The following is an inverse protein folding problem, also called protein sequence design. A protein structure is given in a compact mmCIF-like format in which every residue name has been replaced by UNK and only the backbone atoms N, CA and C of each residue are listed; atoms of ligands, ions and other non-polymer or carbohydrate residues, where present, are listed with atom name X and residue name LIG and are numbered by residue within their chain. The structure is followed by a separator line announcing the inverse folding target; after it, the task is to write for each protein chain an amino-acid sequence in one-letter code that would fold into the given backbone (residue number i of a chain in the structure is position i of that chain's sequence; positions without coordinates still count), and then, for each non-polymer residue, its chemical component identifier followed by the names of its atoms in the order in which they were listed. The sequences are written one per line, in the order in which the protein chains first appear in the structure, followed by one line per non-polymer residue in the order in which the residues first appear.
data_IF_823212222267
#
_entry.id   IF_823212222267
#
_cell.length_a   1.000
_cell.length_b   1.000
_cell.length_c   1.000
_cell.angle_alpha   90.00
_cell.angle_beta   90.00
_cell.angle_gamma   90.00
#
_symmetry.space_group_name_H-M   'P 1'
#
loop_
_entity.id
_entity.type
_entity.pdbx_description
1 polymer ?
#
# COMPACT_ATOMS: atom_id res chain seq x y z
N UNK A 1 4.98 -0.06 -5.95
CA UNK A 1 4.49 0.32 -4.34
C UNK A 1 2.54 0.34 -4.50
N UNK A 2 1.75 0.65 -4.99
CA UNK A 2 0.54 0.23 -4.98
C UNK A 2 0.18 -0.85 -5.43
N UNK A 3 0.95 -1.44 -6.77
CA UNK A 3 0.84 -3.04 -7.53
C UNK A 3 0.97 -3.84 -5.55
N UNK A 4 1.85 -3.36 -4.97
CA UNK A 4 2.06 -4.66 -3.98
C UNK A 4 1.21 -4.27 -3.06
N UNK A 5 1.03 -3.22 -2.86
CA UNK A 5 -0.07 -2.82 -1.48
C UNK A 5 -1.56 -3.56 -1.76
N UNK A 6 -1.80 -3.67 -3.26
CA UNK A 6 -2.91 -3.88 -3.67
C UNK A 6 -2.83 -5.69 -3.80
N UNK A 7 -1.70 -6.54 -4.52
CA UNK A 7 -1.25 -7.81 -4.32
C UNK A 7 -1.47 -8.12 -2.88
N UNK A 8 -1.28 -7.68 -1.86
CA UNK A 8 -1.36 -7.69 -0.42
C UNK A 8 -2.14 -7.71 0.10
N UNK A 9 -3.53 -6.74 -0.20
CA UNK A 9 -4.57 -7.02 -0.18
C UNK A 9 -5.70 -7.80 -0.42
N UNK A 10 -5.07 -8.36 -1.71
CA UNK A 10 -6.24 -9.15 -2.73
C UNK A 10 -5.82 -10.72 -1.80
N UNK A 11 -4.44 -11.02 -1.58
CA UNK A 11 -4.30 -12.07 -1.53
C UNK A 11 -4.27 -12.11 0.25
N UNK A 12 -3.52 -11.29 0.98
CA UNK A 12 -4.07 -11.29 2.25
C UNK A 12 -5.12 -11.17 2.99
N UNK A 13 -6.37 -9.91 2.38
CA UNK A 13 -7.61 -9.69 2.87
C UNK A 13 -8.35 -10.96 2.36
N UNK A 14 -8.51 -11.52 1.57
CA UNK A 14 -9.41 -12.48 0.93
C UNK A 14 -8.89 -13.94 1.44
N UNK A 15 -7.94 -14.15 2.02
CA UNK A 15 -7.67 -15.52 2.17
C UNK A 15 -7.34 -15.98 3.86
N UNK A 16 -7.07 -14.76 4.36
CA UNK A 16 -6.77 -15.03 5.86
C UNK A 16 -7.79 -15.34 6.75
N UNK A 17 -9.32 -15.59 6.21
CA UNK A 17 -10.37 -16.24 7.60
C UNK A 17 -10.29 -17.55 6.73
N UNK A 18 -9.49 -18.08 5.73
CA UNK A 18 -9.41 -19.33 5.26
C UNK A 18 -8.72 -20.29 5.86
N UNK A 19 -6.99 -19.64 6.01
CA UNK A 19 -6.06 -20.11 6.26
C UNK A 19 -5.95 -21.36 6.89
N UNK A 20 -7.11 -22.19 7.72
CA UNK A 20 -6.59 -22.79 8.76
C UNK A 20 -7.00 -23.84 7.58
N UNK A 21 -7.84 -24.34 6.71
CA UNK A 21 -8.15 -24.92 5.67
C UNK A 21 -7.11 -25.21 4.24
N UNK A 22 -6.33 -24.00 4.19
CA UNK A 22 -5.72 -24.63 3.07
C UNK A 22 -4.63 -25.71 3.36
N UNK A 23 -4.00 -26.14 2.02
CA UNK A 23 -3.53 -27.46 1.98
C UNK A 23 -2.06 -26.61 2.85
N UNK A 24 -0.95 -27.36 3.55
CA UNK A 24 0.36 -26.39 3.89
C UNK A 24 1.10 -26.45 2.83
N UNK A 25 1.45 -27.12 1.85
CA UNK A 25 2.07 -26.41 0.11
C UNK A 25 1.78 -25.26 -0.36
N UNK A 26 0.32 -24.82 0.27
CA UNK A 26 0.18 -23.57 -0.30
C UNK A 26 0.34 -22.68 0.82
N UNK A 27 0.89 -22.58 2.29
CA UNK A 27 1.40 -21.56 2.59
C UNK A 27 2.86 -21.12 2.54
N UNK A 28 3.83 -21.50 1.51
CA UNK A 28 4.97 -21.16 1.04
C UNK A 28 4.73 -20.23 0.32
N UNK A 29 3.79 -20.40 -0.78
CA UNK A 29 3.78 -19.06 -1.59
C UNK A 29 2.75 -18.28 -1.13
N UNK A 30 2.07 -18.27 0.14
CA UNK A 30 1.27 -17.41 0.85
C UNK A 30 2.04 -16.56 1.31
N UNK A 31 3.21 -17.22 1.99
CA UNK A 31 4.18 -16.16 2.86
C UNK A 31 4.78 -15.59 2.16
N UNK A 32 5.58 -15.99 0.93
CA UNK A 32 6.43 -15.64 0.40
C UNK A 32 5.86 -14.34 -0.42
N UNK A 33 4.45 -14.56 -0.81
CA UNK A 33 3.75 -13.30 -1.75
C UNK A 33 3.53 -11.99 -0.61
N UNK A 34 3.27 -11.85 0.23
CA UNK A 34 2.74 -11.16 1.62
C UNK A 34 4.20 -10.46 2.28
N UNK A 35 5.30 -11.67 2.10
CA UNK A 35 6.30 -10.71 2.94
C UNK A 35 7.37 -9.97 1.48
N UNK A 36 7.14 -10.22 0.62
CA UNK A 36 7.81 -9.65 -1.02
C UNK A 36 6.66 -8.81 -0.47
N UNK A 37 5.55 -8.63 -1.15
CA UNK A 37 4.46 -7.30 -1.28
C UNK A 37 4.95 -6.14 -0.13
N UNK A 38 5.09 -6.77 1.00
CA UNK A 38 4.96 -5.86 1.87
C UNK A 38 7.12 -5.02 2.05
N UNK A 39 7.67 -6.54 1.55
CA UNK A 39 8.82 -5.19 1.90
C UNK A 39 9.12 -4.52 0.54
N UNK A 40 8.21 -4.62 -0.53
CA UNK A 40 7.97 -3.57 -1.81
C UNK A 40 7.76 -2.69 -1.64
N UNK A 41 6.56 -2.54 -0.47
CA UNK A 41 5.72 -1.55 -0.51
C UNK A 41 6.85 -0.05 0.52
N UNK A 42 7.92 -0.65 1.29
CA UNK A 42 8.38 -0.29 2.18
C UNK A 42 9.79 0.10 1.40
N UNK A 43 10.10 -0.77 0.77
CA UNK A 43 11.36 -0.06 -0.22
C UNK A 43 11.44 0.39 -1.28
N UNK A 44 10.40 0.73 -1.95
CA UNK A 44 9.78 1.92 -3.29
C UNK A 44 9.50 3.27 -2.13
N UNK A 45 8.92 2.83 -1.04
CA UNK A 45 8.80 4.62 -0.25
C UNK A 45 10.28 4.85 0.23
N UNK A 46 11.24 3.96 0.42
CA UNK A 46 12.63 4.45 0.34
C UNK A 46 13.39 5.55 -1.38
N UNK A 47 12.60 4.40 -2.24
CA UNK A 47 12.96 4.90 -3.44
C UNK A 47 12.39 6.15 -3.90
N UNK A 48 10.93 6.53 -3.45
CA UNK A 48 10.66 7.72 -3.88
C UNK A 48 10.99 9.00 -2.68
N UNK A 49 11.46 8.80 -1.39
CA UNK A 49 12.72 9.65 -0.99
C UNK A 49 13.82 9.72 -1.67
N UNK A 50 14.45 9.26 -1.94
CA UNK A 50 15.75 9.08 -3.17
C UNK A 50 15.65 9.71 -4.03
N UNK A 51 14.26 9.67 -5.02
CA UNK A 51 13.92 10.76 -6.20
C UNK A 51 13.51 12.01 -5.95
N UNK A 52 12.71 11.62 -4.47
CA UNK A 52 12.56 13.21 -4.34
C UNK A 52 13.70 14.18 -3.77
N UNK A 53 15.08 13.66 -3.42
CA UNK A 53 16.31 14.57 -3.08
C UNK A 53 16.61 14.54 -3.93
N UNK A 54 16.89 13.47 -5.11
CA UNK A 54 17.69 13.86 -6.50
C UNK A 54 16.93 15.12 -7.14
N UNK A 55 15.62 14.92 -7.16
CA UNK A 55 15.09 15.87 -7.70
C UNK A 55 14.60 17.49 -6.92
N UNK A 56 15.47 17.72 -5.70
CA UNK A 56 15.44 18.56 -5.26
C UNK A 56 16.97 19.60 -5.41
N UNK A 57 17.88 18.34 -4.86
CA UNK A 57 19.24 18.80 -5.15
C UNK A 57 19.91 18.80 -6.39
N UNK A 58 19.44 18.66 -7.51
CA UNK A 58 19.76 18.43 -8.86
C UNK A 58 18.66 19.00 -9.99
N UNK A 59 17.96 19.64 -9.80
CA UNK A 59 16.58 19.94 -10.84
C UNK A 59 17.21 20.25 -12.37
N UNK A 60 18.65 20.58 -12.42
CA UNK A 60 18.90 20.43 -14.16
C UNK A 60 19.74 19.04 -15.03
N UNK A 61 19.80 18.45 -13.47
CA UNK A 61 20.25 17.18 -14.36
C UNK A 61 19.74 16.02 -14.23
N UNK A 62 18.22 16.47 -13.23
CA UNK A 62 17.27 15.49 -12.72
C UNK A 62 16.62 14.91 -14.30
N UNK A 63 16.46 15.16 -15.17
CA UNK A 63 16.06 14.19 -16.34
C UNK A 63 16.89 13.58 -17.30
N UNK A 64 18.19 13.77 -17.08
CA UNK A 64 19.68 12.95 -17.44
C UNK A 64 19.37 11.77 -16.47
N UNK A 65 19.56 12.12 -14.90
CA UNK A 65 19.92 10.69 -13.83
C UNK A 65 18.46 10.01 -14.65
N UNK A 66 17.47 10.95 -13.74
CA UNK A 66 16.16 9.91 -14.16
C UNK A 66 15.23 9.56 -15.69
N UNK A 67 15.38 8.60 -15.56
CA UNK A 67 15.05 8.44 -17.38
C UNK A 67 13.91 6.99 -16.87
N UNK A 68 12.92 6.75 -17.30
CA UNK A 68 11.82 5.94 -17.36
C UNK A 68 12.72 4.26 -17.37
N UNK A 69 13.55 4.08 -18.32
CA UNK A 69 14.08 3.01 -18.71
C UNK A 69 14.83 2.66 -17.22
N UNK A 70 15.64 3.61 -16.86
CA UNK A 70 16.48 3.10 -15.56
C UNK A 70 15.50 2.78 -14.33
N UNK A 71 14.26 3.72 -14.43
CA UNK A 71 13.46 3.68 -13.59
C UNK A 71 12.81 2.20 -12.95
N UNK A 72 12.18 1.67 -14.30
CA UNK A 72 11.98 0.16 -15.23
C UNK A 72 13.06 -0.77 -14.62
N UNK A 73 14.12 -0.29 -14.94
CA UNK A 73 15.39 -1.37 -14.49
C UNK A 73 15.55 -1.68 -12.65
N UNK A 74 15.73 -0.31 -12.00
CA UNK A 74 15.42 -0.34 -10.59
C UNK A 74 13.96 -0.74 -10.10
N UNK A 75 13.15 -0.82 -10.46
CA UNK A 75 11.97 -1.82 -10.06
C UNK A 75 12.02 -2.99 -10.14
N UNK A 76 12.10 -3.33 -11.58
CA UNK A 76 12.69 -4.70 -11.89
C UNK A 76 13.31 -5.41 -11.12
N UNK A 77 14.66 -4.94 -10.67
CA UNK A 77 15.65 -5.27 -10.08
C UNK A 77 15.22 -5.15 -8.03
N UNK A 78 14.24 -4.18 -7.82
CA UNK A 78 13.67 -4.34 -6.54
C UNK A 78 12.74 -5.26 -6.63
N UNK A 79 12.29 -5.53 -7.59
CA UNK A 79 11.07 -6.62 -7.30
C UNK A 79 11.90 -8.08 -7.19
N UNK A 80 12.87 -8.39 -8.33
CA UNK A 80 13.49 -9.73 -8.33
C UNK A 80 14.48 -10.27 -7.27
N UNK A 81 15.27 -8.89 -6.76
CA UNK A 81 15.88 -9.33 -5.87
C UNK A 81 15.42 -9.45 -4.03
N UNK A 82 13.84 -9.12 -4.34
CA UNK A 82 12.95 -8.96 -2.57
C UNK A 82 12.67 -10.38 -2.84
N UNK A 83 12.24 -11.41 -4.16
CA UNK A 83 11.28 -12.40 -4.33
C UNK A 83 12.58 -13.30 -4.13
N UNK A 84 13.96 -13.13 -4.88
CA UNK A 84 14.85 -14.16 -4.45
C UNK A 84 15.58 -13.96 -3.24
N UNK A 85 15.41 -12.81 -1.71
CA UNK A 85 15.48 -13.05 -0.70
C UNK A 85 14.62 -13.80 -0.07
N UNK A 86 13.06 -13.68 -0.48
CA UNK A 86 12.23 -14.08 0.62
C UNK A 86 11.93 -15.34 -0.32
N UNK A 87 12.25 -16.01 -1.47
CA UNK A 87 12.38 -17.47 -1.48
C UNK A 87 13.46 -18.23 -0.79
N UNK A 88 14.42 -17.35 -0.39
CA UNK A 88 15.66 -17.99 0.79
C UNK A 88 14.95 -17.94 2.03
N UNK A 89 14.65 -17.35 1.94
CA UNK A 89 13.70 -17.26 3.96
C UNK A 89 12.19 -18.44 4.12
N UNK A 90 11.28 -18.52 2.52
CA UNK A 90 10.24 -19.18 2.78
C UNK A 90 11.02 -20.81 3.09
N UNK A 91 12.35 -20.84 2.53
CA UNK A 91 12.66 -22.23 2.51
C UNK A 91 13.22 -23.05 3.97
N UNK A 92 13.28 -21.64 4.98
CA UNK A 92 13.62 -22.38 6.41
C UNK A 92 12.53 -22.39 6.85
N UNK A 93 10.87 -21.57 6.17
CA UNK A 93 9.62 -22.09 7.37
C UNK A 93 9.13 -23.50 7.37
N UNK A 94 8.86 -23.70 8.07
CA UNK A 94 8.13 -25.01 9.15
C UNK A 94 6.58 -24.84 9.15
N UNK A 95 6.03 -25.68 8.43
CA UNK A 95 4.68 -25.66 8.71
C UNK A 95 4.06 -26.71 9.35
N UNK A 96 3.69 -26.99 10.55
CA UNK A 96 2.39 -27.51 11.32
C UNK A 96 1.10 -27.86 11.12
N UNK A 97 0.58 -28.48 10.07
CA UNK A 97 -0.34 -29.04 9.97
C UNK A 97 -1.57 -27.90 9.17
N UNK A 98 -1.36 -26.66 9.44
CA UNK A 98 -2.05 -25.35 8.68
C UNK A 98 -1.11 -24.17 8.44
N UNK A 99 -2.12 -23.13 7.71
CA UNK A 99 -0.99 -22.37 7.67
C UNK A 99 -1.01 -21.27 8.74
N UNK A 100 -1.58 -21.14 9.76
CA UNK A 100 -1.76 -20.75 11.01
C UNK A 100 -0.44 -20.72 12.01
N UNK A 101 -0.23 -22.10 11.75
CA UNK A 101 1.06 -22.72 12.85
C UNK A 101 2.09 -23.07 11.89
N UNK A 102 2.53 -21.57 12.30
CA UNK A 102 4.24 -21.74 11.19
C UNK A 102 5.04 -21.69 12.61
N UNK A 103 6.45 -22.64 11.83
CA UNK A 103 7.30 -21.87 13.12
C UNK A 103 8.68 -21.35 12.32
N UNK A 104 9.22 -20.45 12.58
CA UNK A 104 10.29 -19.81 12.37
C UNK A 104 11.26 -20.35 13.24
N UNK A 105 12.08 -20.26 12.33
CA UNK A 105 13.72 -20.36 13.15
C UNK A 105 14.25 -18.21 13.66
N UNK A 106 14.09 -18.04 14.80
CA UNK A 106 14.06 -16.95 15.57
C UNK A 106 15.72 -16.43 14.77
N UNK A 107 16.61 -17.04 14.31
CA UNK A 107 17.97 -16.66 13.97
C UNK A 107 17.95 -16.01 12.55
N UNK A 108 17.30 -16.95 11.72
CA UNK A 108 17.52 -16.76 10.07
C UNK A 108 15.83 -15.70 9.71
N UNK A 109 15.17 -16.00 10.63
CA UNK A 109 14.09 -14.70 10.47
C UNK A 109 14.54 -13.33 11.24
N UNK A 110 15.61 -13.19 12.40
CA UNK A 110 15.68 -12.25 12.85
C UNK A 110 16.35 -11.05 12.05
N UNK A 111 16.93 -11.26 10.87
CA UNK A 111 17.48 -10.10 9.62
C UNK A 111 16.43 -9.53 9.10
N UNK A 112 15.11 -9.83 8.73
CA UNK A 112 13.86 -9.52 8.24
C UNK A 112 13.42 -8.41 8.95
N UNK A 113 12.70 -8.38 10.28
CA UNK A 113 12.48 -6.98 10.75
C UNK A 113 13.94 -6.40 10.67
N UNK A 114 14.79 -6.52 11.15
CA UNK A 114 15.87 -5.61 10.95
C UNK A 114 16.28 -5.00 9.57
N UNK A 115 15.92 -5.64 8.95
CA UNK A 115 16.11 -4.95 7.35
C UNK A 115 14.85 -3.90 7.32
N UNK A 116 13.83 -4.63 7.78
CA UNK A 116 12.44 -3.63 7.70
C UNK A 116 12.53 -2.62 8.59
N UNK A 117 13.08 -2.37 9.64
CA UNK A 117 13.52 -1.38 10.46
C UNK A 117 14.40 -0.03 9.73
N UNK A 118 15.88 -0.82 8.82
CA UNK A 118 16.31 0.12 8.56
C UNK A 118 15.68 0.94 7.07
N UNK A 119 14.71 0.25 6.53
CA UNK A 119 14.48 0.79 5.34
C UNK A 119 13.18 1.68 5.61
N UNK A 120 12.65 1.52 6.90
CA UNK A 120 11.65 2.30 7.63
C UNK A 120 12.59 4.02 8.04
N UNK A 121 13.53 3.45 9.08
CA UNK A 121 14.58 4.39 9.74
C UNK A 121 15.01 5.60 8.31
N UNK A 122 16.06 4.90 7.59
CA UNK A 122 16.36 5.67 6.07
C UNK A 122 15.53 6.27 5.51
N UNK A 123 13.55 5.74 5.16
CA UNK A 123 13.03 6.32 4.69
C UNK A 123 12.74 7.78 5.49
N UNK A 124 11.99 7.41 6.74
CA UNK A 124 12.08 8.89 7.81
C UNK A 124 13.58 9.93 7.98
N UNK A 125 14.70 9.05 7.84
CA UNK A 125 15.66 9.99 7.85
C UNK A 125 15.61 10.86 6.75
N UNK A 126 15.91 10.69 5.44
CA UNK A 126 15.57 10.93 3.85
C UNK A 126 14.24 12.11 4.00
N UNK A 127 13.20 11.87 3.83
CA UNK A 127 11.65 12.67 4.43
C UNK A 127 12.27 13.58 5.43
N UNK A 128 12.66 13.58 6.34
CA UNK A 128 12.93 14.79 7.26
C UNK A 128 14.56 15.53 6.87
N UNK A 129 15.43 15.45 5.89
CA UNK A 129 16.44 15.38 5.19
C UNK A 129 16.01 16.85 4.20
N UNK A 130 14.88 16.14 3.13
CA UNK A 130 14.25 16.84 2.25
C UNK A 130 13.48 18.04 2.93
N UNK A 131 12.74 17.77 4.15
CA UNK A 131 11.93 18.99 4.50
C UNK A 131 12.91 19.97 5.28
N UNK A 132 13.74 19.79 5.87
CA UNK A 132 15.20 20.66 6.11
C UNK A 132 15.86 21.34 5.17
N UNK A 133 16.14 20.66 3.88
CA UNK A 133 16.36 21.67 2.67
C UNK A 133 15.79 22.36 1.77
N UNK A 134 13.94 21.64 2.25
CA UNK A 134 13.42 22.62 1.27
C UNK A 134 12.76 23.75 2.35
N UNK A 135 12.80 23.81 3.46
CA UNK A 135 12.49 24.70 4.27
C UNK A 135 13.93 25.98 4.46
N UNK A 136 14.78 25.80 4.18
CA UNK A 136 16.17 26.60 4.08
C UNK A 136 16.63 26.62 2.68
N UNK A 137 15.51 26.17 1.83
CA UNK A 137 15.42 27.17 0.98
C UNK A 137 15.26 28.63 0.02
N UNK A 138 15.80 29.31 1.25
CA UNK A 138 15.00 30.77 1.01
C UNK A 138 14.99 31.51 -0.15
N UNK A 139 16.23 30.96 -1.47
CA UNK A 139 15.90 31.56 -2.95
C UNK A 139 14.39 31.29 -3.56
N UNK A 140 13.20 29.98 -3.17
CA UNK A 140 12.73 30.03 -4.03
C UNK A 140 11.79 30.86 -3.80
N UNK A 141 10.55 31.25 -5.05
CA UNK A 141 9.42 32.05 -4.52
C UNK A 141 9.01 31.32 -3.83
N UNK A 142 7.55 31.53 -2.80
CA UNK A 142 6.87 31.40 -2.03
C UNK A 142 6.12 30.22 -2.35
N UNK A 143 5.58 30.44 -3.73
CA UNK A 143 4.31 30.18 -4.70
C UNK A 143 4.89 28.96 -5.12
N UNK A 144 6.49 28.55 -5.33
CA UNK A 144 7.04 27.55 -5.80
C UNK A 144 7.11 26.40 -4.61
N UNK A 145 8.11 27.07 -3.80
CA UNK A 145 8.05 26.54 -2.56
C UNK A 145 6.73 25.59 -1.80
N UNK A 146 5.60 26.00 -2.14
CA UNK A 146 4.59 25.96 -1.53
C UNK A 146 3.72 24.47 -2.49
N UNK A 147 4.20 24.86 -4.10
CA UNK A 147 3.16 23.88 -4.87
C UNK A 147 4.80 22.15 -4.54
N UNK A 148 5.54 22.77 -4.36
CA UNK A 148 6.53 22.18 -4.03
C UNK A 148 6.16 20.90 -2.63
N UNK A 149 5.90 21.32 -1.54
CA UNK A 149 5.68 20.96 -0.33
C UNK A 149 4.12 20.04 -0.40
N UNK A 150 3.36 20.98 -1.11
CA UNK A 150 1.90 19.70 -1.97
C UNK A 150 2.57 18.79 -2.02
N UNK A 151 3.52 18.53 -2.98
CA UNK A 151 3.91 17.46 -4.09
C UNK A 151 4.58 16.53 -2.90
N UNK A 152 5.24 17.03 -1.91
CA UNK A 152 6.21 16.06 -0.76
C UNK A 152 4.77 15.78 0.51
N UNK A 153 4.19 16.42 0.32
CA UNK A 153 3.10 15.77 1.27
C UNK A 153 2.79 14.70 1.51
N UNK A 154 2.25 13.83 0.19
CA UNK A 154 1.94 12.23 0.07
C UNK A 154 2.73 11.69 0.16
N UNK A 155 4.40 11.75 0.26
CA UNK A 155 5.68 11.31 0.60
C UNK A 155 6.02 11.40 1.97
N UNK A 156 5.72 12.42 2.88
CA UNK A 156 6.07 12.87 4.16
C UNK A 156 4.77 11.91 4.85
N UNK A 157 3.78 12.36 4.45
CA UNK A 157 2.17 11.42 5.13
C UNK A 157 2.50 9.80 4.84
N UNK A 158 3.00 9.57 3.76
CA UNK A 158 3.24 8.08 3.48
C UNK A 158 4.15 7.11 4.63
N UNK A 159 5.78 8.04 4.55
CA UNK A 159 6.71 7.84 5.30
C UNK A 159 6.11 8.05 6.70
N UNK A 160 5.39 9.39 7.53
CA UNK A 160 5.11 9.29 8.75
C UNK A 160 4.38 8.10 9.39
N UNK A 161 3.16 8.23 8.54
CA UNK A 161 2.54 6.73 8.06
C UNK A 161 3.26 5.36 8.88
N UNK A 162 3.99 5.08 8.29
CA UNK A 162 4.47 3.79 7.84
C UNK A 162 5.65 3.83 8.96
N UNK A 163 5.87 4.85 9.52
CA UNK A 163 7.31 5.17 10.57
C UNK A 163 6.19 4.78 11.79
N UNK A 164 5.41 5.64 12.43
CA UNK A 164 4.29 5.37 13.24
C UNK A 164 3.31 4.22 13.56
N UNK A 165 2.85 2.95 12.46
CA UNK A 165 2.25 2.05 12.32
C UNK A 165 3.08 0.70 12.30
N UNK A 166 3.74 0.92 11.19
CA UNK A 166 4.91 -0.39 11.00
C UNK A 166 6.32 -0.84 11.71
N UNK A 167 6.64 0.58 12.29
CA UNK A 167 8.03 0.34 12.89
C UNK A 167 7.82 -0.52 14.16
N UNK A 168 6.66 0.28 15.20
CA UNK A 168 6.22 0.08 16.41
C UNK A 168 6.02 -1.60 16.24
N UNK A 169 5.62 -2.11 15.40
CA UNK A 169 5.44 -3.92 15.69
C UNK A 169 6.37 -4.40 15.32
N UNK A 170 7.36 -4.18 14.12
CA UNK A 170 8.77 -4.81 14.29
C UNK A 170 9.69 -4.86 14.93
N UNK A 171 9.71 -3.51 15.81
CA UNK A 171 10.84 -3.45 17.60
C UNK A 171 9.98 -3.88 18.23
N UNK A 172 8.52 -4.33 18.31
CA UNK A 172 7.85 -5.51 19.60
C UNK A 172 8.26 -7.01 18.97
N UNK A 173 8.29 -7.38 17.61
CA UNK A 173 8.58 -8.49 17.20
C UNK A 173 10.18 -9.11 17.60
N UNK A 174 11.34 -7.88 17.26
CA UNK A 174 13.02 -8.07 17.64
C UNK A 174 13.29 -7.95 19.28
N UNK A 175 12.28 -7.06 20.19
CA UNK A 175 12.83 -6.95 21.35
C UNK A 175 11.78 -8.55 22.08
N UNK A 176 10.75 -9.07 21.45
CA UNK A 176 10.33 -10.62 22.15
C UNK A 176 11.10 -11.22 21.58
N UNK A 177 11.86 -11.35 20.39
CA UNK A 177 13.21 -12.40 20.11
C UNK A 177 13.87 -12.11 20.88
N UNK A 178 14.52 -10.94 21.43
CA UNK A 178 15.80 -11.20 22.35
C UNK A 178 15.57 -10.81 23.71
N UNK A 179 14.14 -10.35 24.39
CA UNK A 179 13.78 -11.18 25.54
C UNK A 179 13.63 -11.94 26.31
N UNK A 180 13.20 -12.78 24.91
CA UNK A 180 12.30 -14.28 25.43
C UNK A 180 11.14 -14.18 26.19
N UNK A 181 10.89 -15.42 26.66
CA UNK A 181 9.38 -15.59 27.70
C UNK A 181 9.48 -14.21 28.13
N UNK A 182 10.29 -13.98 29.53
CA UNK A 182 10.48 -12.86 30.63
C UNK A 182 9.21 -11.31 30.08
N UNK A 183 9.27 -11.22 28.82
CA UNK A 183 8.75 -9.54 28.42
C UNK A 183 7.56 -9.99 27.77
N UNK A 184 6.77 -11.54 27.88
CA UNK A 184 5.99 -11.37 27.17
C UNK A 184 4.30 -11.26 28.47
N UNK A 185 4.25 -10.07 28.69
CA UNK A 185 2.80 -9.64 29.39
C UNK A 185 1.77 -9.84 28.41
N UNK A 186 0.75 -9.27 29.18
CA UNK A 186 -0.56 -9.05 28.54
C UNK A 186 -0.33 -7.84 27.80
N UNK A 187 0.21 -6.74 28.74
CA UNK A 187 0.20 -5.75 27.86
C UNK A 187 1.35 -5.77 26.44
N UNK A 188 2.46 -6.39 26.13
CA UNK A 188 2.87 -6.39 25.48
C UNK A 188 2.17 -7.73 24.39
N UNK A 189 1.64 -8.35 24.32
CA UNK A 189 0.82 -9.05 23.65
C UNK A 189 -0.38 -7.86 22.75
N UNK A 190 -1.20 -8.01 23.98
CA UNK A 190 -2.27 -5.92 23.45
C UNK A 190 -1.12 -5.39 22.24
N UNK A 191 -0.32 -4.58 22.79
CA UNK A 191 0.68 -3.94 21.90
C UNK A 191 0.79 -4.70 20.59
N UNK A 192 1.48 -5.54 20.67
CA UNK A 192 2.07 -6.21 19.16
C UNK A 192 0.39 -6.78 18.26
N UNK A 193 -0.29 -7.34 18.53
CA UNK A 193 -1.82 -7.41 18.23
C UNK A 193 -2.71 -6.15 17.75
N UNK A 194 -2.34 -4.92 18.30
CA UNK A 194 -2.81 -3.54 17.90
C UNK A 194 -1.79 -2.96 16.75
N UNK A 195 -0.91 -3.02 17.02
CA UNK A 195 0.32 -2.31 15.79
C UNK A 195 0.45 -3.52 14.67
N UNK A 196 0.09 -4.77 14.62
CA UNK A 196 -0.12 -5.88 13.86
C UNK A 196 -1.28 -5.61 12.86
N UNK A 197 -2.40 -4.88 13.36
CA UNK A 197 -3.71 -5.20 12.61
C UNK A 197 -3.34 -3.18 12.11
N UNK A 198 -3.24 -2.08 13.01
CA UNK A 198 -2.86 -1.18 12.25
C UNK A 198 -1.87 -1.45 10.82
N UNK A 199 -0.62 -1.79 11.02
CA UNK A 199 -0.25 -2.34 10.05
C UNK A 199 -0.70 -2.89 8.95
N UNK A 200 -1.67 -4.00 8.88
CA UNK A 200 -2.39 -4.44 8.13
C UNK A 200 -3.21 -3.17 7.21
N UNK A 201 -3.65 -2.07 7.92
CA UNK A 201 -4.64 -1.18 7.47
C UNK A 201 -3.71 -0.20 6.86
N UNK A 202 -2.58 0.03 7.49
CA UNK A 202 -1.58 0.66 6.28
C UNK A 202 -1.57 0.57 5.47
N UNK A 203 -1.51 -0.71 4.72
CA UNK A 203 -1.64 -0.78 3.04
C UNK A 203 -2.86 -0.46 2.41
N UNK A 204 -3.99 0.06 2.94
CA UNK A 204 -4.77 -0.05 2.20
C UNK A 204 -4.98 2.00 2.36
N UNK A 205 -4.05 2.84 3.33
CA UNK A 205 -3.84 3.80 3.25
C UNK A 205 -3.24 4.51 2.66
N UNK A 206 -2.01 3.72 2.02
CA UNK A 206 -1.40 4.28 0.57
C UNK A 206 -1.95 4.64 -0.03
N UNK A 207 -2.89 4.12 -0.67
CA UNK A 207 -3.40 4.11 -2.06
C UNK A 207 -4.77 5.36 -1.53
N UNK A 208 -5.03 5.50 -0.51
CA UNK A 208 -5.87 6.57 0.09
C UNK A 208 -4.98 7.83 0.22
N UNK A 209 -4.28 8.14 0.69
CA UNK A 209 -3.06 9.21 0.62
C UNK A 209 -2.61 9.79 -0.81
N UNK A 210 -2.36 8.93 -1.77
CA UNK A 210 -2.35 9.10 -2.73
C UNK A 210 -3.26 9.94 -3.62
N UNK A 211 -4.79 9.46 -3.10
CA UNK A 211 -5.87 9.94 -3.96
C UNK A 211 -6.11 11.61 -3.11
N UNK A 212 -6.00 11.18 -1.91
CA UNK A 212 -6.14 12.89 -1.14
C UNK A 212 -5.54 13.92 -1.68
N UNK A 213 -3.61 13.83 -1.45
CA UNK A 213 -2.73 14.31 -1.33
C UNK A 213 -2.58 14.69 -2.96
N UNK A 214 -2.92 13.90 -4.27
CA UNK A 214 -3.05 14.31 -5.17
C UNK A 214 -4.03 14.68 -6.43
N UNK A 215 -4.07 15.46 -6.97
CA UNK A 215 -5.77 15.93 -7.95
C UNK A 215 -5.40 15.29 -8.79
N UNK A 216 -4.54 15.09 -9.25
CA UNK A 216 -4.73 14.15 -10.65
C UNK A 216 -5.46 12.86 -10.50
N UNK A 217 -5.20 12.62 -9.44
CA UNK A 217 -5.62 11.13 -9.01
C UNK A 217 -7.37 11.56 -8.14
N UNK A 218 -7.61 12.57 -7.93
CA UNK A 218 -8.78 13.01 -7.13
C UNK A 218 -9.32 13.26 -8.46
N UNK A 219 -9.20 13.77 -9.50
CA UNK A 219 -9.77 14.59 -10.87
C UNK A 219 -10.25 13.04 -11.35
N UNK A 220 -9.18 11.87 -12.06
CA UNK A 220 -9.63 10.95 -12.58
C UNK A 220 -10.70 10.15 -11.83
N UNK A 221 -10.70 10.05 -10.42
CA UNK A 221 -11.57 8.97 -9.18
C UNK A 221 -12.79 9.69 -9.89
N UNK A 222 -13.32 11.11 -9.54
CA UNK A 222 -14.54 11.97 -9.65
C UNK A 222 -14.96 11.67 -11.35
N UNK A 223 -13.79 11.59 -12.37
CA UNK A 223 -14.82 11.44 -13.72
C UNK A 223 -14.87 9.94 -13.75
N UNK A 224 -14.47 9.06 -13.08
CA UNK A 224 -15.19 7.32 -13.13
C UNK A 224 -16.17 7.44 -12.96
N UNK A 225 -16.49 7.57 -11.27
CA UNK A 225 -17.61 7.82 -10.57
C UNK A 225 -18.96 8.47 -11.47
N UNK A 226 -18.43 10.13 -12.37
CA UNK A 226 -19.63 11.14 -13.32
C UNK A 226 -19.91 9.41 -14.09
N UNK A 227 -18.77 9.20 -14.94
CA UNK A 227 -19.14 8.00 -15.94
C UNK A 227 -19.87 7.06 -15.58
N UNK A 228 -20.05 6.18 -14.19
CA UNK A 228 -20.42 5.10 -13.54
C UNK A 228 -22.39 5.90 -13.41
N UNK A 229 -22.24 7.19 -12.78
CA UNK A 229 -23.40 7.78 -12.85
C UNK A 229 -24.42 7.88 -13.83
N UNK A 230 -23.52 8.29 -15.10
CA UNK A 230 -24.51 8.62 -16.36
C UNK A 230 -25.24 7.24 -16.62
N UNK A 231 -23.88 6.17 -16.67
CA UNK A 231 -24.30 4.62 -17.09
C UNK A 231 -25.50 4.40 -16.37
N UNK A 232 -25.54 4.27 -14.76
CA UNK A 232 -26.59 3.97 -14.89
C UNK A 232 -27.82 4.73 -14.55
N UNK A 233 -27.86 6.06 -14.57
CA UNK A 233 -29.08 6.95 -15.03
C UNK A 233 -29.49 6.15 -16.33
N UNK A 234 -28.46 5.97 -17.55
CA UNK A 234 -29.26 5.71 -18.44
C UNK A 234 -29.05 4.21 -18.49
N UNK A 235 -29.12 3.43 -17.81
CA UNK A 235 -29.76 1.71 -17.79
C UNK A 235 -30.85 2.12 -17.20
N UNK A 236 -30.89 2.44 -16.39
CA UNK A 236 -32.62 2.64 -15.50
C UNK A 236 -33.71 3.33 -16.44
N UNK A 237 -33.21 4.51 -17.28
CA UNK A 237 -34.08 4.56 -18.24
C UNK A 237 -34.24 4.17 -19.51
N UNK A 238 -33.33 3.26 -19.72
CA UNK A 238 -33.80 2.18 -20.96
C UNK A 238 -34.75 1.24 -19.99
N UNK A 239 -34.39 0.90 -19.18
CA UNK A 239 -34.82 -0.32 -17.74
C UNK A 239 -36.46 0.00 -18.15
N UNK A 240 -36.59 1.19 -17.85
CA UNK A 240 -37.87 1.89 -17.56
C UNK A 240 -38.64 2.24 -18.99
N UNK A 241 -37.87 2.80 -20.41
CA UNK A 241 -38.73 2.66 -21.65
C UNK A 241 -39.34 1.35 -21.90
N UNK A 242 -38.71 0.21 -22.06
CA UNK A 242 -39.22 -0.95 -21.77
C UNK A 242 -40.38 -2.04 -21.30
N UNK A 243 -40.27 -1.29 -19.81
CA UNK A 243 -41.35 -1.27 -19.49
C UNK A 243 -42.93 -0.48 -19.68
N UNK A 244 -42.56 0.65 -20.30
CA UNK A 244 -43.56 1.35 -20.67
C UNK A 244 -44.01 0.78 -22.20
N UNK A 245 -43.19 0.45 -22.78
CA UNK A 245 -43.07 -0.28 -23.94
C UNK A 245 -44.00 -2.03 -24.59
N UNK A 246 -43.87 -2.67 -23.07
CA UNK A 246 -45.07 -3.67 -22.49
C UNK A 246 -46.08 -3.71 -21.69
N UNK A 247 -46.43 -2.39 -21.74
CA UNK A 247 -48.43 -1.99 -21.33
C UNK A 247 -49.38 -2.04 -22.28
N UNK A 248 -50.26 -2.90 -22.11
CA UNK A 248 -50.72 -3.09 -23.46
C UNK A 248 -51.92 -1.34 -23.20
N UNK A 249 -52.34 -1.08 -24.52
CA UNK A 249 -52.55 0.33 -24.85
C UNK A 249 -54.24 -0.03 -23.78
N UNK A 250 -54.34 0.81 -23.29
CA UNK A 250 -55.72 1.45 -22.47
C UNK A 250 -56.77 2.08 -23.58
N UNK A 251 -57.33 1.17 -23.46
CA UNK A 251 -58.64 1.51 -24.27
C UNK A 251 -59.14 2.57 -23.33
N UNK A 252 -59.11 3.65 -24.94
CA UNK A 252 -59.72 4.64 -24.60
C UNK A 252 -61.21 4.30 -24.91
N UNK A 253 -62.40 4.70 -23.32
CA UNK A 253 -63.83 4.47 -24.19
C UNK A 253 -64.02 5.39 -25.44
N UNK A 254 -64.89 4.73 -25.97
CA UNK A 254 -65.08 5.63 -27.35
C UNK A 254 -67.07 6.29 -26.25
N UNK A 255 -66.70 7.74 -26.83
CA UNK A 255 -67.82 8.48 -26.42
C UNK A 255 -68.89 7.96 -27.47
N UNK A 256 -69.81 7.52 -26.87
CA UNK A 256 -71.11 7.22 -27.59
C UNK A 256 -72.11 8.62 -27.42
N UNK A 257 -71.85 9.57 -28.45
CA UNK A 257 -73.28 10.72 -28.85
C UNK A 257 -74.20 10.22 -29.06
N UNK A 258 -75.52 9.73 -28.84
CA UNK A 258 -76.51 10.10 -29.10
C UNK A 258 -77.54 10.43 -27.85
#
# INVERSE_FOLDING_TARGET
MTVADLLMCIVYMKTRPWLSYFNPELCHPYYLIIWTCQMCSCLNLVWLNVDKLIYIQFPLHYYQIVNRKRLLWVSAATWGGLIALNVALVSFLQVNGSCLLITLNPYVYLLNPIFYVVMIITSFSLSALIYCIAHNLTHMEERQRSKLFRRLFFLFSSTLWTFFTCLPYRLFYLFGNFCGEDCRNAAYSFATTLFFRLLIVGIMINPVITIWTQRIYRLRLMRMFGRLRENSSTEVLMASNRRASERPPEHTPLRCDL
#
